data_IF_593648929798
#
_entry.id   IF_593648929798
#
_cell.length_a   1.000
_cell.length_b   1.000
_cell.length_c   1.000
_cell.angle_alpha   90.00
_cell.angle_beta   90.00
_cell.angle_gamma   90.00
#
_symmetry.space_group_name_H-M   'P 1'
#
loop_
_entity.id
_entity.type
_entity.pdbx_description
1 polymer ?
#
# COMPACT_ATOMS: atom_id res chain seq x y z
N UNK A 1 33.96 0.80 -1.71
CA UNK A 1 33.71 1.43 -3.22
C UNK A 1 32.44 1.59 -3.13
N UNK A 2 31.56 2.46 -3.66
CA UNK A 2 30.09 2.11 -4.28
C UNK A 2 30.03 2.22 -6.05
N UNK A 3 29.56 1.27 -6.83
CA UNK A 3 29.88 1.35 -7.99
C UNK A 3 29.26 2.15 -9.06
N UNK A 4 28.14 2.95 -8.37
CA UNK A 4 27.68 3.82 -9.03
C UNK A 4 27.52 5.32 -7.80
N UNK A 5 26.67 6.40 -8.52
CA UNK A 5 26.15 7.23 -7.75
C UNK A 5 24.67 7.18 -8.27
N UNK A 6 23.74 8.11 -7.29
CA UNK A 6 22.32 8.26 -7.63
C UNK A 6 22.10 9.54 -8.35
N UNK A 7 21.28 9.20 -9.55
CA UNK A 7 21.35 10.41 -10.69
C UNK A 7 20.33 11.11 -10.36
N UNK A 8 19.20 10.90 -9.54
CA UNK A 8 18.23 11.71 -9.75
C UNK A 8 17.26 11.12 -8.17
N UNK A 9 18.14 11.49 -7.00
CA UNK A 9 17.30 11.47 -6.07
C UNK A 9 15.88 12.05 -6.17
N UNK A 10 15.22 12.72 -6.68
CA UNK A 10 13.35 12.71 -6.17
C UNK A 10 12.76 11.95 -7.54
N UNK A 11 13.60 11.03 -7.93
CA UNK A 11 12.76 9.77 -8.71
C UNK A 11 12.49 8.35 -7.96
N UNK A 12 13.21 8.80 -6.54
CA UNK A 12 14.08 7.65 -5.76
C UNK A 12 12.33 7.38 -4.82
N UNK A 13 11.55 6.45 -5.31
CA UNK A 13 10.45 6.39 -3.74
C UNK A 13 10.57 5.40 -2.92
N UNK A 14 10.05 5.44 -1.80
CA UNK A 14 10.04 4.95 -0.54
C UNK A 14 8.63 4.73 -0.41
N UNK A 15 8.44 3.89 0.78
CA UNK A 15 7.23 3.06 1.18
C UNK A 15 5.73 2.33 0.30
N UNK A 16 4.75 1.96 0.72
CA UNK A 16 4.02 0.55 0.35
C UNK A 16 2.52 1.81 -0.44
N UNK A 17 2.42 1.42 -1.47
CA UNK A 17 0.93 1.85 -1.55
C UNK A 17 -0.82 1.62 -1.14
N UNK A 18 -1.47 2.52 -1.61
CA UNK A 18 -2.94 2.27 -1.64
C UNK A 18 -3.46 1.65 -2.66
N UNK A 19 -4.67 0.88 -2.33
CA UNK A 19 -5.08 -0.10 -3.42
C UNK A 19 -6.46 0.65 -2.80
N UNK A 20 -7.20 1.33 -4.44
CA UNK A 20 -8.49 1.82 -4.55
C UNK A 20 -9.19 0.87 -5.85
N UNK A 21 -10.43 0.26 -5.49
CA UNK A 21 -10.91 -0.53 -6.12
C UNK A 21 -12.42 -0.40 -6.64
N UNK A 22 -13.45 -0.06 -8.12
CA UNK A 22 -14.65 0.05 -7.77
C UNK A 22 -15.23 0.20 -9.45
N UNK A 23 -16.19 0.12 -9.89
CA UNK A 23 -17.21 0.33 -11.30
C UNK A 23 -16.49 1.27 -12.01
N UNK A 24 -15.88 2.27 -11.36
CA UNK A 24 -15.54 3.11 -12.32
C UNK A 24 -14.20 3.95 -11.00
N UNK A 25 -13.26 4.83 -11.92
CA UNK A 25 -12.42 5.67 -11.31
C UNK A 25 -12.87 7.00 -10.61
N UNK A 26 -13.89 6.89 -10.41
CA UNK A 26 -14.87 8.41 -10.03
C UNK A 26 -15.71 7.63 -8.45
N UNK A 27 -15.54 6.23 -8.53
CA UNK A 27 -16.13 5.56 -7.62
C UNK A 27 -15.54 4.69 -6.92
N UNK A 28 -14.19 4.74 -6.81
CA UNK A 28 -13.21 3.68 -6.08
C UNK A 28 -13.30 3.70 -4.65
N UNK A 29 -13.39 2.93 -3.86
CA UNK A 29 -13.25 2.45 -2.66
C UNK A 29 -11.76 2.12 -2.31
N UNK A 30 -11.64 2.53 -1.20
CA UNK A 30 -10.26 2.18 -0.64
C UNK A 30 -10.31 0.55 0.25
N UNK A 31 -9.33 -0.35 -0.31
CA UNK A 31 -9.70 -1.67 0.47
C UNK A 31 -9.32 -1.27 1.95
N UNK A 32 -8.47 -0.56 2.26
CA UNK A 32 -8.07 -0.56 3.73
C UNK A 32 -6.73 -1.08 3.78
N UNK A 33 -5.80 -1.55 4.78
CA UNK A 33 -4.37 -1.53 5.30
C UNK A 33 -4.40 -2.97 5.04
N UNK A 34 -3.06 -2.72 4.25
CA UNK A 34 -2.35 -3.69 3.24
C UNK A 34 -0.56 -3.26 3.35
N UNK A 35 -0.31 -5.08 3.45
CA UNK A 35 1.21 -4.88 2.81
C UNK A 35 1.58 -5.70 1.31
N UNK A 36 2.78 -5.99 1.20
CA UNK A 36 3.55 -6.44 0.28
C UNK A 36 2.25 -6.36 -1.49
N UNK A 37 2.19 -4.37 -1.43
CA UNK A 37 1.23 -4.49 -2.67
C UNK A 37 2.49 -4.30 -3.82
N UNK A 38 2.25 -5.88 -4.47
CA UNK A 38 3.31 -5.38 -6.20
C UNK A 38 2.32 -5.27 -7.28
N UNK A 39 2.98 -4.76 -8.14
CA UNK A 39 2.44 -4.75 -9.79
C UNK A 39 3.92 -5.18 -10.50
N UNK A 40 2.90 -6.38 -11.42
CA UNK A 40 3.87 -7.12 -12.11
C UNK A 40 3.29 -7.13 -13.68
N UNK A 41 3.99 -6.48 -14.97
CA UNK A 41 3.78 -6.91 -16.43
C UNK A 41 4.31 -7.84 -16.41
N UNK A 42 3.47 -8.73 -17.58
CA UNK A 42 3.60 -10.18 -18.05
C UNK A 42 3.73 -9.89 -19.45
N UNK A 43 4.54 -9.85 -20.43
CA UNK A 43 4.64 -9.75 -21.55
C UNK A 43 4.78 -11.20 -22.22
N UNK A 44 4.13 -11.90 -22.58
CA UNK A 44 4.47 -13.54 -23.44
C UNK A 44 4.64 -13.07 -25.31
N UNK A 45 5.54 -13.57 -25.85
CA UNK A 45 5.71 -13.24 -27.50
C UNK A 45 5.91 -14.77 -28.12
N UNK A 46 5.24 -14.99 -29.27
CA UNK A 46 5.68 -16.02 -30.13
C UNK A 46 5.88 -16.07 -31.27
N UNK A 47 6.66 -16.78 -31.47
CA UNK A 47 7.26 -16.99 -33.45
C UNK A 47 6.51 -17.62 -34.29
N UNK A 48 6.54 -16.90 -35.44
CA UNK A 48 6.43 -17.48 -36.53
C UNK A 48 7.69 -17.80 -37.44
N UNK A 49 7.73 -18.77 -37.08
CA UNK A 49 8.66 -20.09 -37.74
C UNK A 49 8.48 -20.19 -39.20
N UNK A 50 9.42 -20.08 -40.14
CA UNK A 50 9.12 -20.48 -41.63
C UNK A 50 10.07 -21.92 -41.35
N UNK A 51 9.52 -22.72 -42.44
CA UNK A 51 10.15 -24.20 -42.16
C UNK A 51 11.85 -23.97 -43.06
N UNK A 52 11.84 -22.79 -44.16
CA UNK A 52 12.74 -22.96 -44.53
C UNK A 52 13.82 -21.50 -44.32
N UNK A 53 12.92 -20.63 -43.39
CA UNK A 53 13.91 -19.45 -43.41
C UNK A 53 14.05 -19.26 -41.82
N UNK A 54 13.58 -20.02 -40.94
CA UNK A 54 14.06 -19.78 -39.34
C UNK A 54 12.70 -19.08 -39.04
N UNK A 55 12.57 -18.10 -37.87
CA UNK A 55 11.80 -17.13 -37.75
C UNK A 55 11.60 -15.98 -38.68
N UNK A 56 10.49 -15.84 -38.99
CA UNK A 56 9.90 -14.97 -39.92
C UNK A 56 8.86 -13.38 -38.85
N UNK A 57 8.97 -13.25 -37.64
CA UNK A 57 7.64 -12.76 -37.30
C UNK A 57 8.02 -13.02 -35.23
N UNK A 58 7.71 -11.88 -34.86
CA UNK A 58 7.47 -12.05 -33.35
C UNK A 58 6.18 -11.38 -33.20
N UNK A 59 4.93 -12.17 -32.47
CA UNK A 59 4.13 -11.35 -31.74
C UNK A 59 3.75 -11.81 -30.70
N UNK A 60 3.55 -10.57 -29.92
CA UNK A 60 2.89 -10.49 -28.65
C UNK A 60 1.55 -10.97 -28.46
N UNK A 61 1.92 -12.10 -27.89
CA UNK A 61 0.61 -13.30 -27.69
C UNK A 61 -0.50 -12.99 -26.29
N UNK A 62 0.33 -11.72 -25.31
CA UNK A 62 -0.18 -11.69 -24.24
C UNK A 62 0.55 -10.91 -23.45
N UNK A 63 -0.45 -9.81 -22.56
CA UNK A 63 -0.03 -8.75 -22.46
C UNK A 63 -0.83 -8.35 -21.17
N UNK A 64 -0.40 -8.75 -19.94
CA UNK A 64 -1.05 -8.52 -18.73
C UNK A 64 -0.72 -8.07 -17.62
N UNK A 65 -1.01 -7.49 -16.54
CA UNK A 65 -0.95 -6.61 -15.76
C UNK A 65 -1.36 -7.40 -14.23
N UNK A 66 -0.49 -8.01 -13.05
CA UNK A 66 -1.18 -8.62 -12.07
C UNK A 66 -0.76 -7.52 -10.99
N UNK A 67 -1.90 -7.64 -10.22
CA UNK A 67 -1.58 -6.89 -8.82
C UNK A 67 -2.23 -7.77 -7.75
N UNK A 68 -0.98 -8.01 -6.71
CA UNK A 68 -1.52 -8.80 -5.68
C UNK A 68 -1.18 -8.16 -4.20
N UNK A 69 -1.68 -8.29 -3.21
CA UNK A 69 -1.25 -7.70 -2.15
C UNK A 69 -1.73 -8.86 -0.94
N UNK A 70 -1.69 -8.66 0.74
CA UNK A 70 -1.79 -8.92 1.69
C UNK A 70 -2.59 -8.06 2.50
N UNK A 71 -4.02 -8.35 2.64
CA UNK A 71 -5.03 -7.55 3.37
C UNK A 71 -4.42 -7.84 4.24
N UNK A 72 -4.95 -6.50 5.53
CA UNK A 72 -4.86 -6.28 6.94
C UNK A 72 -5.88 -6.46 7.22
N UNK A 73 -7.07 -6.13 6.95
CA UNK A 73 -8.51 -6.09 7.31
C UNK A 73 -9.21 -6.94 6.45
N UNK A 74 -10.06 -7.85 7.63
CA UNK A 74 -11.38 -8.56 7.04
C UNK A 74 -12.61 -7.78 7.04
N UNK A 75 -12.91 -7.28 5.66
CA UNK A 75 -14.35 -6.11 5.75
C UNK A 75 -14.80 -6.96 4.49
N UNK A 76 -16.12 -8.12 4.75
CA UNK A 76 -17.00 -8.71 3.51
C UNK A 76 -17.40 -8.20 2.71
N UNK A 77 -17.35 -6.91 2.79
CA UNK A 77 -18.46 -6.06 1.99
C UNK A 77 -17.33 -5.70 1.26
N UNK A 78 -16.42 -5.15 1.40
CA UNK A 78 -15.27 -4.62 0.38
C UNK A 78 -14.53 -6.33 -0.16
N UNK A 79 -14.55 -7.47 0.12
CA UNK A 79 -14.24 -8.09 -0.22
C UNK A 79 -15.09 -8.62 -1.38
N UNK A 80 -16.32 -8.75 -0.93
CA UNK A 80 -17.54 -9.26 -2.21
C UNK A 80 -17.65 -8.03 -3.11
N UNK A 81 -17.31 -6.94 -2.65
CA UNK A 81 -17.22 -5.74 -4.06
C UNK A 81 -16.03 -6.24 -4.70
N UNK A 82 -14.89 -6.76 -4.56
CA UNK A 82 -13.46 -6.43 -5.20
C UNK A 82 -13.80 -8.21 -6.42
N UNK A 83 -14.66 -8.88 -5.57
CA UNK A 83 -14.78 -10.22 -6.35
C UNK A 83 -15.70 -10.24 -7.22
N UNK A 84 -16.71 -8.85 -7.88
CA UNK A 84 -17.48 -8.77 -9.21
C UNK A 84 -18.69 -9.75 -9.12
N UNK A 85 -19.33 -9.58 -7.87
CA UNK A 85 -20.63 -9.99 -7.84
C UNK A 85 -21.22 -11.59 -7.74
N UNK A 86 -19.57 -12.17 -7.51
CA UNK A 86 -20.42 -13.75 -7.03
C UNK A 86 -20.85 -14.22 -5.82
N UNK A 87 -20.59 -12.99 -4.63
CA UNK A 87 -21.14 -13.24 -3.68
C UNK A 87 -22.39 -12.51 -3.12
N UNK A 88 -23.22 -13.34 -1.67
CA UNK A 88 -23.85 -12.33 -1.33
C UNK A 88 -23.39 -11.92 0.40
N UNK A 89 -23.90 -10.68 0.59
CA UNK A 89 -23.60 -10.47 1.73
C UNK A 89 -24.98 -9.95 2.20
N UNK A 90 -25.37 -10.13 3.63
CA UNK A 90 -26.32 -9.66 4.11
C UNK A 90 -25.63 -9.42 5.68
N UNK A 91 -25.98 -8.05 6.19
CA UNK A 91 -26.18 -7.46 7.63
C UNK A 91 -27.36 -8.26 8.85
N UNK A 92 -26.72 -8.61 10.02
CA UNK A 92 -28.05 -9.24 10.82
C UNK A 92 -27.37 -8.07 11.84
N UNK A 93 -28.58 -7.51 12.62
CA UNK A 93 -28.57 -6.77 13.98
C UNK A 93 -28.34 -6.98 15.18
N UNK A 94 -28.83 -8.92 15.33
CA UNK A 94 -28.35 -9.51 16.38
C UNK A 94 -29.90 -9.73 17.15
N UNK A 95 -31.13 -9.26 16.69
CA UNK A 95 -32.31 -9.23 17.69
C UNK A 95 -33.58 -9.36 16.19
N UNK A 96 -33.87 -9.09 15.18
CA UNK A 96 -34.51 -9.52 14.55
C UNK A 96 -34.67 -11.31 14.38
N UNK A 97 -35.49 -11.91 14.58
CA UNK A 97 -35.83 -13.45 13.91
C UNK A 97 -36.18 -13.29 12.30
N UNK A 98 -35.33 -14.33 11.76
CA UNK A 98 -35.31 -14.27 10.39
C UNK A 98 -35.66 -16.30 10.38
N UNK A 99 -36.11 -15.91 9.19
CA UNK A 99 -36.34 -17.91 8.68
C UNK A 99 -34.95 -17.85 7.89
N UNK A 100 -34.86 -18.83 8.36
CA UNK A 100 -33.39 -19.85 7.68
C UNK A 100 -34.01 -21.33 7.27
N UNK A 101 -33.34 -22.42 6.47
CA UNK A 101 -33.41 -23.36 6.04
C UNK A 101 -32.35 -24.20 6.58
N UNK A 102 -32.15 -25.33 6.85
CA UNK A 102 -30.95 -26.66 6.73
C UNK A 102 -31.26 -27.39 6.18
N UNK A 103 -30.35 -28.08 4.87
CA UNK A 103 -30.68 -28.89 4.22
C UNK A 103 -29.86 -30.22 4.57
N UNK A 104 -30.43 -31.16 4.81
CA UNK A 104 -30.32 -32.57 5.49
C UNK A 104 -30.12 -33.47 3.90
N UNK A 105 -29.22 -33.70 3.52
CA UNK A 105 -28.82 -34.32 2.52
C UNK A 105 -29.23 -35.80 2.05
N UNK A 106 -29.92 -36.42 1.57
CA UNK A 106 -29.77 -38.03 1.15
C UNK A 106 -28.81 -38.32 1.90
N UNK A 107 -28.95 -39.71 2.18
CA UNK A 107 -27.45 -40.95 2.27
C UNK A 107 -26.94 -40.20 3.56
N UNK A 108 -27.04 -38.64 4.41
CA UNK A 108 -26.87 -38.45 5.66
C UNK A 108 -27.65 -38.75 6.73
N UNK A 109 -28.73 -39.29 7.01
CA UNK A 109 -30.06 -39.33 8.22
C UNK A 109 -30.05 -41.02 8.16
N UNK A 110 -31.01 -41.03 9.30
CA UNK A 110 -31.70 -43.00 9.36
C UNK A 110 -32.80 -42.58 9.81
N UNK A 111 -33.65 -43.13 9.43
CA UNK A 111 -35.22 -42.91 10.45
C UNK A 111 -35.03 -43.65 12.08
N UNK A 112 -35.85 -42.59 12.87
CA UNK A 112 -35.48 -43.45 14.34
C UNK A 112 -34.43 -42.73 14.62
N UNK A 113 -33.52 -41.95 13.67
CA UNK A 113 -32.52 -41.04 14.56
C UNK A 113 -32.75 -39.84 14.93
N UNK A 114 -32.38 -39.32 15.96
CA UNK A 114 -32.50 -37.64 15.58
C UNK A 114 -31.89 -36.73 15.08
N UNK A 115 -32.36 -36.00 13.70
CA UNK A 115 -31.79 -34.68 13.40
C UNK A 115 -31.71 -33.19 14.17
N UNK A 116 -30.74 -32.46 14.52
CA UNK A 116 -30.87 -31.46 14.67
C UNK A 116 -30.75 -30.71 14.30
N UNK A 117 -30.94 -29.25 13.93
CA UNK A 117 -30.41 -28.03 13.04
C UNK A 117 -29.13 -27.53 14.47
N UNK A 118 -28.25 -27.63 13.64
CA UNK A 118 -26.93 -27.49 14.20
C UNK A 118 -26.65 -25.91 14.87
N UNK A 119 -27.88 -24.90 14.38
CA UNK A 119 -27.59 -23.30 14.44
C UNK A 119 -28.19 -23.36 16.00
N UNK A 120 -27.67 -22.09 16.54
CA UNK A 120 -28.29 -21.56 18.06
C UNK A 120 -28.54 -20.14 17.47
N UNK A 121 -29.84 -19.94 18.30
CA UNK A 121 -29.92 -18.07 18.38
C UNK A 121 -28.61 -17.42 19.20
N UNK A 122 -28.48 -16.19 18.75
CA UNK A 122 -27.49 -15.26 19.14
C UNK A 122 -27.60 -15.39 20.75
N UNK A 123 -28.60 -15.58 21.32
CA UNK A 123 -28.22 -15.60 22.98
C UNK A 123 -27.73 -17.12 23.49
N UNK A 124 -27.30 -18.00 22.33
CA UNK A 124 -27.00 -19.42 22.68
C UNK A 124 -28.37 -20.47 22.68
N UNK A 125 -29.39 -20.14 22.66
CA UNK A 125 -30.65 -20.92 22.92
C UNK A 125 -31.03 -21.58 21.71
N UNK A 126 -31.60 -22.82 21.55
CA UNK A 126 -31.87 -23.88 20.86
C UNK A 126 -33.01 -22.73 19.63
N UNK A 127 -32.89 -22.67 18.41
CA UNK A 127 -33.72 -22.25 17.06
C UNK A 127 -35.05 -23.22 17.55
N UNK A 128 -35.77 -22.75 16.66
CA UNK A 128 -37.69 -23.33 16.72
C UNK A 128 -37.80 -23.78 15.31
N UNK A 129 -37.71 -24.96 14.84
CA UNK A 129 -38.40 -25.36 13.57
C UNK A 129 -39.78 -25.16 13.42
N UNK A 130 -40.03 -24.93 12.28
CA UNK A 130 -41.40 -24.21 11.89
C UNK A 130 -42.07 -24.84 10.85
N UNK A 131 -41.10 -25.69 9.82
CA UNK A 131 -41.64 -26.90 8.87
C UNK A 131 -40.75 -27.52 8.67
N UNK A 132 -41.19 -28.84 7.84
CA UNK A 132 -40.49 -29.86 7.26
C UNK A 132 -40.57 -30.22 5.93
N UNK A 133 -40.27 -30.23 4.80
CA UNK A 133 -40.68 -30.85 3.71
C UNK A 133 -39.46 -31.66 2.96
N UNK A 134 -39.76 -32.39 2.22
CA UNK A 134 -38.94 -33.41 1.06
C UNK A 134 -38.32 -32.06 -0.06
N UNK A 135 -36.90 -31.94 -0.29
CA UNK A 135 -36.98 -31.21 -1.33
C UNK A 135 -37.14 -32.33 -2.59
N UNK A 136 -38.09 -30.99 -3.44
CA UNK A 136 -38.73 -31.98 -4.27
C UNK A 136 -38.91 -30.43 -5.52
N UNK A 137 -39.53 -30.20 -6.61
CA UNK A 137 -39.87 -29.27 -7.62
C UNK A 137 -41.76 -28.92 -7.02
N UNK A 138 -42.10 -29.71 -6.06
CA UNK A 138 -43.41 -29.25 -5.84
C UNK A 138 -43.70 -29.61 -4.36
N UNK A 139 -42.98 -29.09 -3.83
CA UNK A 139 -42.60 -29.10 -2.47
C UNK A 139 -43.56 -29.92 -1.49
N UNK A 140 -43.06 -31.35 -1.12
CA UNK A 140 -43.82 -32.42 0.05
C UNK A 140 -43.71 -31.77 1.38
N UNK A 141 -44.44 -30.81 1.94
CA UNK A 141 -44.79 -30.44 3.34
C UNK A 141 -45.07 -32.05 3.55
N UNK A 142 -44.23 -32.13 5.17
CA UNK A 142 -44.05 -33.18 6.28
C UNK A 142 -45.39 -32.80 7.29
N UNK A 143 -45.71 -33.99 7.44
CA UNK A 143 -46.25 -33.22 8.48
C UNK A 143 -45.77 -34.07 10.04
N UNK A 144 -45.95 -33.40 10.99
CA UNK A 144 -45.87 -33.46 12.51
C UNK A 144 -46.87 -35.32 12.83
N UNK A 145 -46.04 -35.92 13.58
CA UNK A 145 -46.93 -37.13 14.12
C UNK A 145 -46.97 -37.82 13.05
N UNK A 146 -47.15 -37.58 11.93
CA UNK A 146 -47.04 -38.95 10.74
C UNK A 146 -45.87 -38.96 10.00
N UNK A 147 -45.15 -37.82 9.44
CA UNK A 147 -44.36 -37.98 8.81
C UNK A 147 -42.85 -37.57 9.60
N UNK A 148 -43.03 -36.92 11.04
CA UNK A 148 -41.81 -36.82 11.91
C UNK A 148 -42.54 -36.38 13.02
N UNK A 149 -41.35 -36.82 14.13
CA UNK A 149 -41.36 -36.22 15.48
C UNK A 149 -40.72 -35.27 15.70
N UNK A 150 -41.50 -34.14 16.62
CA UNK A 150 -40.17 -33.34 16.86
C UNK A 150 -39.45 -33.31 18.26
N UNK A 151 -38.57 -33.02 18.66
CA UNK A 151 -37.62 -33.48 19.75
C UNK A 151 -36.93 -31.92 20.09
N UNK A 152 -37.66 -31.34 21.52
CA UNK A 152 -37.20 -29.97 21.87
C UNK A 152 -37.70 -29.09 20.62
N UNK A 153 -36.83 -28.05 20.54
CA UNK A 153 -37.36 -26.92 19.81
C UNK A 153 -36.40 -27.08 18.44
N UNK A 154 -35.54 -27.44 18.80
CA UNK A 154 -34.40 -28.13 17.46
C UNK A 154 -34.14 -29.43 16.39
N UNK A 155 -34.87 -30.25 17.42
CA UNK A 155 -34.61 -31.73 16.77
C UNK A 155 -35.98 -31.84 16.32
N UNK A 156 -36.11 -32.98 15.38
CA UNK A 156 -36.95 -34.14 14.58
C UNK A 156 -36.17 -35.47 14.78
N UNK A 157 -37.38 -36.33 14.22
CA UNK A 157 -37.12 -37.65 14.19
C UNK A 157 -38.21 -38.28 13.10
N UNK A 158 -37.24 -39.16 11.84
CA UNK A 158 -38.58 -38.97 11.08
C UNK A 158 -39.03 -40.57 11.27
N UNK A 159 -40.35 -40.93 11.15
CA UNK A 159 -40.76 -42.04 11.44
C UNK A 159 -41.51 -42.54 10.44
N UNK A 160 -42.36 -41.85 9.44
CA UNK A 160 -42.93 -42.54 7.85
C UNK A 160 -41.61 -43.49 7.09
N UNK A 161 -42.63 -44.34 6.77
CA UNK A 161 -41.46 -45.40 6.02
C UNK A 161 -41.63 -45.55 4.75
N UNK A 162 -42.44 -43.85 4.31
CA UNK A 162 -42.29 -43.71 2.38
C UNK A 162 -40.95 -42.65 2.39
N UNK A 163 -40.47 -42.12 3.34
CA UNK A 163 -39.14 -41.59 3.47
C UNK A 163 -38.00 -42.01 2.96
N UNK A 164 -37.25 -41.95 2.43
CA UNK A 164 -36.23 -42.80 1.94
C UNK A 164 -35.11 -41.93 2.11
N UNK A 165 -34.26 -42.02 3.53
CA UNK A 165 -33.56 -41.71 3.92
C UNK A 165 -32.40 -41.71 2.54
N UNK A 166 -32.01 -42.70 1.78
CA UNK A 166 -30.72 -42.90 0.79
C UNK A 166 -31.38 -42.45 -0.65
N UNK A 167 -32.36 -41.66 -0.66
CA UNK A 167 -32.99 -40.32 -1.81
C UNK A 167 -33.64 -39.17 -1.54
N UNK A 168 -34.01 -39.42 -0.50
CA UNK A 168 -35.13 -38.05 0.05
C UNK A 168 -33.57 -37.35 0.51
N UNK A 169 -33.51 -36.08 0.18
CA UNK A 169 -33.39 -34.78 0.81
C UNK A 169 -34.14 -34.43 1.70
N UNK A 170 -33.62 -33.51 2.97
CA UNK A 170 -35.01 -32.92 3.83
C UNK A 170 -34.22 -31.72 3.87
N UNK A 171 -35.23 -30.92 4.12
CA UNK A 171 -35.14 -29.45 3.75
C UNK A 171 -36.18 -28.94 5.65
N UNK A 172 -35.67 -28.58 6.72
CA UNK A 172 -35.41 -28.28 7.53
C UNK A 172 -35.76 -26.79 7.79
N UNK A 173 -36.87 -25.89 7.24
CA UNK A 173 -37.14 -24.37 7.95
C UNK A 173 -37.43 -24.20 9.71
N UNK A 174 -36.65 -23.17 9.96
CA UNK A 174 -36.59 -22.84 11.41
C UNK A 174 -36.17 -21.67 11.33
N UNK A 175 -36.73 -20.70 12.64
CA UNK A 175 -36.66 -19.44 13.41
C UNK A 175 -35.05 -19.16 13.51
N UNK A 176 -34.37 -18.22 13.27
CA UNK A 176 -33.13 -17.76 14.13
C UNK A 176 -33.24 -16.27 14.66
N UNK A 177 -32.61 -16.11 15.53
CA UNK A 177 -32.33 -14.68 15.84
C UNK A 177 -30.73 -14.74 15.41
N UNK A 178 -30.29 -14.57 14.39
CA UNK A 178 -28.56 -14.24 14.00
C UNK A 178 -27.89 -13.17 14.68
N UNK A 179 -26.87 -13.87 15.38
CA UNK A 179 -25.55 -13.50 16.01
C UNK A 179 -25.50 -12.07 15.47
N UNK A 180 -25.38 -10.32 15.68
CA UNK A 180 -25.25 -9.27 14.98
C UNK A 180 -23.49 -9.61 14.57
N UNK A 181 -23.70 -9.51 13.08
CA UNK A 181 -22.45 -10.07 11.95
C UNK A 181 -23.07 -9.19 10.81
N UNK A 182 -21.45 -9.18 10.08
CA UNK A 182 -21.84 -9.35 8.40
C UNK A 182 -21.79 -10.68 8.07
N UNK A 183 -22.64 -11.00 6.96
CA UNK A 183 -22.34 -12.48 6.52
C UNK A 183 -22.16 -12.82 5.08
N UNK A 184 -20.93 -13.00 4.68
CA UNK A 184 -20.62 -13.33 3.26
C UNK A 184 -21.23 -14.89 2.91
N UNK A 185 -21.80 -15.13 1.63
CA UNK A 185 -21.82 -16.31 1.34
C UNK A 185 -21.21 -16.38 -0.12
N UNK A 186 -20.46 -17.20 -0.51
CA UNK A 186 -19.97 -17.22 -2.12
C UNK A 186 -20.59 -18.94 -2.65
N UNK A 187 -20.53 -18.72 -4.17
CA UNK A 187 -21.08 -19.71 -5.13
C UNK A 187 -22.81 -19.76 -5.44
N UNK A 188 -22.79 -20.14 -6.42
CA UNK A 188 -24.04 -20.26 -7.19
C UNK A 188 -24.74 -18.81 -7.69
N UNK A 189 -24.28 -17.57 -7.39
CA UNK A 189 -24.72 -16.32 -7.83
C UNK A 189 -24.87 -15.88 -8.95
N UNK A 190 -23.32 -16.39 -9.26
CA UNK A 190 -23.28 -15.52 -11.00
C UNK A 190 -22.02 -16.32 -10.98
N UNK A 191 -21.97 -17.27 -12.23
CA UNK A 191 -20.74 -17.70 -13.05
C UNK A 191 -19.22 -16.68 -13.98
N UNK A 192 -20.01 -15.70 -13.59
CA UNK A 192 -19.61 -14.12 -14.38
C UNK A 192 -19.15 -13.20 -13.00
N UNK A 193 -17.51 -13.37 -13.22
CA UNK A 193 -16.34 -12.05 -12.74
C UNK A 193 -16.59 -10.97 -13.23
N UNK A 194 -17.55 -9.98 -12.36
CA UNK A 194 -17.47 -8.74 -13.66
C UNK A 194 -16.35 -8.11 -12.91
N UNK A 195 -15.36 -7.24 -14.11
CA UNK A 195 -14.43 -6.69 -13.56
C UNK A 195 -14.48 -5.15 -13.39
N UNK A 196 -13.16 -4.91 -12.52
CA UNK A 196 -13.55 -3.27 -11.51
C UNK A 196 -12.46 -3.09 -12.59
N UNK A 197 -12.55 -1.37 -12.40
CA UNK A 197 -10.87 -0.58 -12.29
C UNK A 197 -10.33 -0.56 -10.81
N UNK A 198 -8.94 -0.14 -10.99
CA UNK A 198 -8.25 -0.41 -10.09
C UNK A 198 -7.37 0.68 -10.15
N UNK A 199 -7.23 1.34 -9.08
CA UNK A 199 -6.49 2.57 -8.63
C UNK A 199 -5.42 2.15 -8.04
N UNK A 200 -3.75 2.41 -8.17
CA UNK A 200 -2.74 1.89 -6.92
C UNK A 200 -2.10 3.57 -6.74
N UNK A 201 -2.10 3.88 -6.16
CA UNK A 201 -1.62 5.59 -5.34
C UNK A 201 -0.48 4.91 -4.12
N UNK A 202 0.66 5.62 -4.48
CA UNK A 202 2.37 5.60 -3.82
C UNK A 202 2.37 7.43 -3.32
N UNK A 203 2.16 7.42 -1.99
CA UNK A 203 2.47 9.31 -1.56
C UNK A 203 3.62 9.34 -1.07
N UNK A 204 4.16 10.31 -1.48
CA UNK A 204 5.98 10.56 -0.91
C UNK A 204 5.54 11.33 0.62
N UNK A 205 6.50 12.06 1.01
CA UNK A 205 6.95 12.31 2.37
C UNK A 205 5.99 14.03 1.70
N UNK A 206 6.25 14.78 1.02
CA UNK A 206 5.63 15.76 -0.02
C UNK A 206 4.38 15.94 -0.25
N UNK A 207 3.54 14.77 -0.05
CA UNK A 207 2.36 14.57 -0.79
C UNK A 207 2.10 14.03 -2.32
N UNK A 208 3.06 14.17 -2.87
CA UNK A 208 3.44 13.51 -4.39
C UNK A 208 2.68 12.09 -5.11
N UNK A 209 2.34 12.17 -5.38
CA UNK A 209 1.49 11.03 -5.57
C UNK A 209 2.42 10.12 -7.01
N UNK A 210 2.64 8.90 -6.67
CA UNK A 210 2.68 8.14 -8.05
C UNK A 210 1.68 6.86 -8.46
N UNK A 211 0.19 7.25 -9.23
CA UNK A 211 -0.72 6.75 -9.63
C UNK A 211 -0.41 5.70 -10.84
N UNK A 212 -1.33 4.63 -10.63
CA UNK A 212 -0.95 3.27 -11.40
C UNK A 212 -2.56 3.19 -11.81
N UNK A 213 -3.30 3.09 -12.88
CA UNK A 213 -4.44 2.87 -13.08
C UNK A 213 -4.41 1.77 -13.98
N UNK A 214 -5.70 0.73 -13.75
CA UNK A 214 -6.14 -0.31 -14.31
C UNK A 214 -7.25 -0.26 -14.98
N UNK A 215 -7.90 -0.34 -15.58
CA UNK A 215 -9.33 0.23 -16.39
C UNK A 215 -10.36 -1.14 -16.01
N UNK A 216 -9.87 -2.08 -16.11
CA UNK A 216 -10.58 -3.43 -16.31
C UNK A 216 -9.12 -4.53 -15.64
N UNK A 217 -9.51 -4.93 -13.99
CA UNK A 217 -9.32 -6.13 -13.64
C UNK A 217 -10.10 -7.18 -13.21
N UNK A 218 -9.82 -8.07 -12.93
CA UNK A 218 -10.67 -9.38 -12.65
C UNK A 218 -9.85 -9.92 -11.49
N UNK A 219 -10.70 -10.40 -9.93
CA UNK A 219 -9.97 -11.52 -9.41
C UNK A 219 -9.54 -12.89 -10.13
N UNK A 220 -8.12 -12.98 -9.45
CA UNK A 220 -8.12 -14.53 -10.12
C UNK A 220 -7.60 -15.16 -8.93
N UNK A 221 -7.44 -15.07 -7.92
CA UNK A 221 -7.27 -15.55 -6.49
C UNK A 221 -8.33 -15.39 -6.11
N UNK A 222 -8.92 -17.28 -5.55
CA UNK A 222 -9.99 -17.53 -4.12
C UNK A 222 -9.54 -16.19 -3.26
N UNK A 223 -10.25 -16.43 -2.15
CA UNK A 223 -10.24 -16.20 -1.03
C UNK A 223 -9.29 -17.17 -0.11
N UNK A 224 -8.00 -15.97 0.30
CA UNK A 224 -7.06 -17.09 1.17
C UNK A 224 -6.94 -16.09 2.40
N UNK A 225 -6.92 -16.90 3.94
CA UNK A 225 -6.92 -16.12 5.08
C UNK A 225 -5.61 -17.68 5.27
N UNK A 226 -4.60 -16.47 5.98
CA UNK A 226 -3.71 -17.42 6.84
C UNK A 226 -3.78 -16.83 7.84
N UNK A 227 -4.11 -17.59 9.15
CA UNK A 227 -4.74 -17.50 10.41
C UNK A 227 -3.08 -17.51 11.52
N UNK A 228 -2.62 -16.78 11.91
CA UNK A 228 -1.53 -16.78 12.71
C UNK A 228 -1.63 -17.52 14.24
N UNK A 229 -0.58 -18.26 14.91
CA UNK A 229 -0.83 -18.73 16.14
C UNK A 229 -1.14 -17.81 17.17
N UNK A 230 -2.45 -18.05 18.31
CA UNK A 230 -2.28 -17.35 19.34
C UNK A 230 -1.26 -15.96 19.86
N UNK A 231 0.00 -16.92 19.94
CA UNK A 231 0.60 -15.46 20.44
C UNK A 231 1.44 -15.41 19.21
N UNK A 232 1.33 -15.11 18.11
CA UNK A 232 1.99 -14.57 17.12
C UNK A 232 1.86 -13.27 17.48
N UNK A 233 3.08 -12.14 16.55
CA UNK A 233 3.04 -11.05 16.87
C UNK A 233 2.47 -10.52 15.00
N UNK A 234 1.85 -11.12 14.36
CA UNK A 234 1.76 -11.38 12.96
C UNK A 234 0.10 -11.66 13.00
N UNK A 235 -0.57 -10.59 12.23
CA UNK A 235 -2.04 -10.68 12.01
C UNK A 235 -2.68 -11.43 11.53
N UNK A 236 -4.06 -12.20 11.64
CA UNK A 236 -4.72 -12.05 10.25
C UNK A 236 -4.81 -11.67 8.48
N UNK A 237 -4.16 -12.06 7.74
CA UNK A 237 -3.89 -12.59 6.65
C UNK A 237 -4.97 -12.43 5.45
N UNK A 238 -5.19 -11.60 4.48
CA UNK A 238 -6.14 -12.02 3.35
C UNK A 238 -5.95 -11.72 2.09
N UNK A 239 -5.19 -13.22 1.62
CA UNK A 239 -4.39 -12.60 -0.10
C UNK A 239 -5.50 -11.98 -1.31
N UNK A 240 -5.14 -11.19 -1.95
CA UNK A 240 -5.89 -10.67 -2.71
C UNK A 240 -5.13 -10.98 -3.89
N UNK A 241 -5.31 -11.13 -5.53
CA UNK A 241 -4.59 -11.07 -6.62
C UNK A 241 -5.65 -10.80 -7.79
N UNK A 242 -5.47 -9.93 -8.43
CA UNK A 242 -5.49 -9.52 -9.86
C UNK A 242 -5.77 -9.74 -11.17
N UNK A 243 -5.62 -9.92 -12.26
CA UNK A 243 -5.19 -9.98 -13.19
C UNK A 243 -5.79 -8.89 -14.44
N UNK A 244 -5.39 -7.74 -14.43
CA UNK A 244 -6.18 -6.91 -15.69
C UNK A 244 -5.86 -7.64 -16.68
N UNK A 245 -6.67 -6.86 -17.53
CA UNK A 245 -6.57 -6.68 -19.41
C UNK A 245 -7.17 -5.77 -20.33
N UNK A 246 -6.64 -5.87 -21.13
CA UNK A 246 -7.16 -4.66 -21.77
C UNK A 246 -8.82 -4.44 -22.07
N UNK A 247 -9.11 -2.88 -21.70
CA UNK A 247 -10.57 -2.49 -22.28
C UNK A 247 -10.38 -1.69 -23.27
N UNK A 248 -11.69 -2.18 -23.98
CA UNK A 248 -11.86 -1.68 -25.50
C UNK A 248 -12.23 -0.14 -25.37
N UNK A 249 -12.94 0.34 -24.40
CA UNK A 249 -13.26 1.65 -23.88
C UNK A 249 -12.35 2.96 -23.68
N UNK A 250 -10.94 2.29 -23.44
CA UNK A 250 -10.23 3.52 -23.22
C UNK A 250 -9.63 3.82 -24.70
N UNK A 251 -8.47 4.68 -24.69
CA UNK A 251 -7.86 5.55 -25.78
C UNK A 251 -6.54 4.77 -26.00
N UNK A 252 -6.18 4.38 -26.93
CA UNK A 252 -5.29 3.95 -27.69
C UNK A 252 -3.85 4.14 -26.99
N UNK A 253 -3.46 3.02 -25.79
CA UNK A 253 -2.24 2.92 -25.28
C UNK A 253 -2.38 2.65 -23.45
N UNK A 254 -4.04 3.15 -23.81
CA UNK A 254 -4.33 3.08 -21.86
C UNK A 254 -5.01 2.15 -21.60
N UNK A 255 -5.31 0.92 -22.72
CA UNK A 255 -6.47 0.06 -22.61
C UNK A 255 -6.23 -1.12 -21.57
N UNK A 256 -4.45 -1.14 -21.07
CA UNK A 256 -4.37 -2.27 -20.12
C UNK A 256 -3.48 -1.19 -19.46
N UNK A 257 -3.03 -0.47 -18.79
CA UNK A 257 -2.58 0.18 -17.55
C UNK A 257 -2.05 1.65 -18.08
N UNK A 258 -2.24 2.54 -16.90
CA UNK A 258 -1.40 3.92 -17.50
C UNK A 258 -0.77 4.38 -15.84
N UNK A 259 0.05 5.30 -16.16
CA UNK A 259 1.11 5.80 -14.85
C UNK A 259 0.97 7.36 -15.19
N UNK A 260 1.27 7.77 -13.51
CA UNK A 260 1.40 9.55 -13.58
C UNK A 260 1.99 9.39 -12.44
N UNK A 261 2.70 10.23 -12.63
CA UNK A 261 3.87 10.60 -11.65
C UNK A 261 4.29 11.88 -11.38
N UNK A 262 3.69 12.51 -9.79
CA UNK A 262 4.10 13.67 -9.76
C UNK A 262 5.31 13.96 -9.33
N UNK A 263 6.45 13.20 -8.49
CA UNK A 263 7.41 13.41 -8.19
C UNK A 263 8.73 13.49 -9.03
N UNK A 264 8.15 13.20 -10.44
CA UNK A 264 9.37 13.36 -11.40
C UNK A 264 9.35 14.34 -11.74
N UNK A 265 8.40 15.01 -11.95
CA UNK A 265 8.10 16.69 -12.84
C UNK A 265 8.81 17.27 -11.54
N UNK A 266 9.54 17.99 -12.36
CA UNK A 266 10.57 19.06 -11.88
C UNK A 266 9.54 20.60 -11.72
N UNK A 267 9.29 20.81 -10.43
CA UNK A 267 9.26 21.83 -9.95
C UNK A 267 10.13 23.35 -10.77
N UNK A 268 9.42 23.68 -11.84
CA UNK A 268 10.19 24.72 -12.86
C UNK A 268 11.76 24.41 -13.41
N UNK A 269 12.09 24.91 -14.47
CA UNK A 269 13.42 25.08 -15.26
C UNK A 269 14.60 25.95 -14.68
N UNK A 270 14.48 26.12 -13.21
CA UNK A 270 14.98 27.10 -12.49
C UNK A 270 15.73 26.56 -10.80
N UNK A 271 15.55 25.16 -10.68
CA UNK A 271 16.00 24.71 -9.12
C UNK A 271 17.66 24.95 -9.65
N UNK A 272 18.31 26.14 -9.71
CA UNK A 272 20.16 25.46 -9.09
C UNK A 272 19.87 24.91 -7.89
N UNK A 273 20.90 23.64 -8.01
CA UNK A 273 21.25 23.08 -6.92
C UNK A 273 22.04 23.90 -6.51
N UNK A 274 21.62 24.99 -5.14
CA UNK A 274 22.55 25.72 -4.16
C UNK A 274 23.44 24.67 -4.02
N UNK A 275 24.63 24.47 -4.37
CA UNK A 275 25.42 24.06 -3.33
C UNK A 275 25.80 24.74 -1.68
N UNK A 276 25.72 24.00 -0.97
CA UNK A 276 26.04 24.41 0.32
C UNK A 276 26.97 25.46 0.40
N UNK A 277 26.87 26.61 1.03
CA UNK A 277 28.05 27.63 1.08
C UNK A 277 29.32 27.18 2.16
N UNK A 278 30.29 27.31 1.89
CA UNK A 278 31.63 26.54 2.56
C UNK A 278 32.43 27.46 2.99
N UNK A 279 32.66 27.14 4.13
CA UNK A 279 33.78 28.55 4.51
C UNK A 279 34.44 27.69 5.82
N UNK A 280 36.11 27.26 5.65
CA UNK A 280 37.15 26.82 6.16
C UNK A 280 38.07 27.80 6.27
N UNK A 281 39.32 27.81 7.25
CA UNK A 281 40.58 28.13 6.93
C UNK A 281 41.31 26.97 7.48
N UNK A 282 42.81 27.17 7.39
CA UNK A 282 43.73 26.61 7.72
C UNK A 282 44.19 26.45 8.53
N UNK A 283 43.93 27.75 9.46
CA UNK A 283 44.37 27.74 10.97
C UNK A 283 43.35 28.88 11.39
N UNK A 284 43.20 28.38 12.71
CA UNK A 284 41.89 29.07 13.33
C UNK A 284 42.91 30.43 14.20
N UNK A 285 44.06 30.34 14.38
CA UNK A 285 44.67 31.82 15.12
C UNK A 285 45.90 31.90 13.96
N UNK A 286 46.67 33.26 14.62
CA UNK A 286 47.74 33.46 14.01
C UNK A 286 48.63 33.99 14.89
N UNK A 287 49.88 33.83 15.32
CA UNK A 287 50.84 33.96 16.29
C UNK A 287 51.72 35.22 15.67
N UNK A 288 51.75 35.85 15.60
CA UNK A 288 52.90 36.56 14.98
C UNK A 288 53.91 37.28 16.30
N UNK A 289 55.59 37.17 16.33
CA UNK A 289 56.67 37.82 17.01
C UNK A 289 57.26 39.04 16.59
N UNK A 290 57.13 40.34 17.24
CA UNK A 290 57.47 41.54 16.56
C UNK A 290 56.83 41.62 15.07
N UNK A 291 58.16 42.21 14.19
CA UNK A 291 57.70 42.20 12.44
C UNK A 291 57.08 41.03 11.91
N UNK A 292 57.12 40.01 11.76
CA UNK A 292 57.15 38.98 11.22
C UNK A 292 55.57 38.91 10.49
N UNK A 293 55.52 38.00 9.54
CA UNK A 293 54.32 37.90 9.04
C UNK A 293 53.64 36.32 9.10
N UNK A 294 52.44 36.43 9.16
CA UNK A 294 52.02 34.98 8.65
C UNK A 294 50.64 34.75 7.39
N UNK A 295 50.08 33.80 7.36
CA UNK A 295 49.21 33.66 6.47
C UNK A 295 47.81 32.33 6.90
N UNK A 296 46.73 33.09 6.26
CA UNK A 296 45.42 32.08 6.45
C UNK A 296 45.25 31.87 4.93
N UNK A 297 44.74 30.63 4.50
CA UNK A 297 43.93 30.51 3.61
C UNK A 297 43.07 29.69 3.61
N UNK A 298 41.80 30.56 3.10
CA UNK A 298 40.50 30.19 3.50
C UNK A 298 40.06 29.09 2.29
N UNK A 299 39.47 27.86 2.77
CA UNK A 299 38.84 27.38 1.48
C UNK A 299 36.96 27.28 1.24
N UNK A 300 36.90 27.86 0.35
CA UNK A 300 35.62 28.50 0.38
C UNK A 300 34.82 28.84 -1.06
N UNK A 301 33.53 28.05 -1.22
CA UNK A 301 32.89 28.62 -2.46
C UNK A 301 31.55 29.69 -2.50
N UNK A 302 32.03 30.74 -1.46
CA UNK A 302 31.47 32.10 -1.67
C UNK A 302 31.65 32.81 -2.91
N UNK A 303 30.50 33.33 -2.68
CA UNK A 303 30.25 34.58 -4.34
C UNK A 303 31.21 36.28 -3.58
N UNK A 304 30.78 36.24 -2.45
CA UNK A 304 31.86 37.56 -1.68
C UNK A 304 32.15 37.15 -0.31
N UNK A 305 33.45 37.21 0.07
CA UNK A 305 34.32 37.13 1.33
C UNK A 305 33.77 39.03 1.61
N UNK A 306 33.42 39.25 3.22
CA UNK A 306 33.27 40.45 3.77
C UNK A 306 34.48 39.79 4.71
N UNK A 307 35.26 41.07 5.12
CA UNK A 307 36.01 40.92 6.89
C UNK A 307 35.65 42.27 7.42
N UNK A 308 36.19 42.28 8.85
CA UNK A 308 36.37 43.18 9.83
C UNK A 308 36.76 42.51 10.96
N UNK A 309 38.37 43.80 11.53
CA UNK A 309 38.84 43.31 12.45
C UNK A 309 38.41 44.32 13.67
N UNK A 310 38.22 43.39 15.10
CA UNK A 310 37.64 43.36 16.12
C UNK A 310 39.28 43.82 17.01
N UNK A 311 39.40 44.86 17.55
CA UNK A 311 38.98 46.22 17.51
C UNK A 311 39.46 47.20 16.25
N UNK A 312 38.31 47.87 15.64
CA UNK A 312 38.73 48.42 14.43
C UNK A 312 39.77 49.67 14.25
N UNK A 313 40.54 50.32 15.85
CA UNK A 313 41.90 50.83 15.73
C UNK A 313 43.09 49.71 15.55
N UNK A 314 43.33 49.20 14.49
CA UNK A 314 44.44 48.56 13.91
C UNK A 314 45.63 49.19 14.05
N UNK A 315 46.35 49.84 15.43
CA UNK A 315 47.56 49.94 15.52
C UNK A 315 48.51 48.66 15.16
N UNK A 316 48.16 47.53 15.53
CA UNK A 316 48.99 46.35 16.23
C UNK A 316 49.11 45.76 15.03
N UNK A 317 48.48 45.04 13.54
CA UNK A 317 49.06 44.64 12.54
C UNK A 317 48.60 45.01 10.82
N UNK A 318 49.11 44.85 10.00
CA UNK A 318 48.71 45.23 8.92
C UNK A 318 48.32 44.06 7.90
N UNK A 319 47.02 44.15 7.48
CA UNK A 319 45.91 42.99 6.97
C UNK A 319 45.98 43.29 5.69
N UNK A 320 46.46 42.26 4.67
CA UNK A 320 45.75 42.16 3.02
C UNK A 320 45.04 41.01 2.64
N UNK A 321 43.99 41.04 1.87
CA UNK A 321 43.35 40.01 1.28
C UNK A 321 43.56 39.48 -0.35
N UNK A 322 44.26 38.39 -0.65
CA UNK A 322 44.48 38.36 -1.95
C UNK A 322 42.91 37.59 -2.50
N UNK A 323 42.37 38.03 -3.25
CA UNK A 323 40.65 37.39 -3.77
C UNK A 323 40.82 36.21 -4.47
N UNK A 324 41.98 35.93 -5.83
CA UNK A 324 42.47 34.67 -6.38
C UNK A 324 42.74 33.29 -5.76
N UNK A 325 43.20 33.72 -4.34
CA UNK A 325 43.74 32.66 -3.48
C UNK A 325 43.21 32.71 -2.15
N UNK A 326 42.23 33.10 -1.55
CA UNK A 326 41.21 33.79 -0.85
C UNK A 326 42.28 33.82 0.48
N UNK A 327 43.56 34.15 0.37
CA UNK A 327 44.50 34.59 1.10
C UNK A 327 44.95 35.87 2.04
N UNK A 328 44.70 35.68 3.29
CA UNK A 328 44.67 36.64 4.43
C UNK A 328 46.17 36.83 4.56
N UNK A 329 47.11 37.80 4.27
CA UNK A 329 48.41 37.87 4.73
C UNK A 329 48.73 39.33 6.25
N UNK A 330 49.01 38.95 7.49
CA UNK A 330 49.60 39.58 8.45
C UNK A 330 50.53 39.96 8.53
N UNK A 331 51.07 41.42 8.96
CA UNK A 331 51.72 41.78 9.33
C UNK A 331 52.26 41.96 10.81
N UNK A 332 52.83 41.78 11.36
CA UNK A 332 53.23 42.43 13.03
C UNK A 332 53.46 44.08 12.97
N UNK A 333 53.26 45.21 13.89
CA UNK A 333 53.87 46.29 14.05
C UNK A 333 54.21 45.76 15.56
N UNK A 334 52.89 46.03 16.36
CA UNK A 334 52.99 46.31 17.75
C UNK A 334 52.49 44.76 18.40
N UNK A 335 53.07 44.67 19.83
CA UNK A 335 52.23 43.60 20.62
C UNK A 335 50.64 44.01 20.96
N UNK A 336 49.69 43.37 20.86
CA UNK A 336 48.36 43.08 20.97
C UNK A 336 47.49 42.33 20.13
N UNK A 337 46.24 42.17 20.43
CA UNK A 337 45.39 40.99 20.03
C UNK A 337 44.28 41.97 19.66
N UNK A 338 43.79 41.06 18.03
CA UNK A 338 42.63 41.49 17.29
C UNK A 338 42.08 40.20 17.03
N UNK A 339 40.64 40.00 16.56
CA UNK A 339 40.04 38.86 15.86
C UNK A 339 39.24 39.84 14.76
N UNK A 340 40.00 39.33 13.60
CA UNK A 340 39.26 38.76 11.96
C UNK A 340 38.33 38.48 12.11
N UNK A 341 37.17 39.08 11.61
CA UNK A 341 35.59 38.45 11.67
C UNK A 341 35.99 37.89 10.06
N UNK A 342 35.13 37.13 9.42
CA UNK A 342 35.27 36.64 8.03
C UNK A 342 33.73 36.43 7.73
N UNK A 343 32.85 37.10 6.89
CA UNK A 343 31.76 37.00 6.40
C UNK A 343 31.37 36.42 5.34
N UNK A 344 31.34 34.91 4.51
CA UNK A 344 31.40 34.59 3.63
C UNK A 344 29.35 34.71 3.12
N UNK A 345 28.99 35.39 2.01
CA UNK A 345 27.91 35.25 1.49
C UNK A 345 28.10 34.39 -0.06
N UNK A 346 26.71 33.56 -0.66
CA UNK A 346 26.43 32.96 -1.74
C UNK A 346 25.08 33.34 -1.73
N UNK A 347 24.70 33.61 -3.04
CA UNK A 347 23.24 33.96 -3.65
C UNK A 347 22.52 32.85 -2.88
N UNK A 348 21.18 32.70 -2.79
CA UNK A 348 20.48 31.42 -1.92
C UNK A 348 20.67 30.86 -0.80
N UNK A 349 21.82 31.39 -0.24
CA UNK A 349 22.34 30.47 1.32
C UNK A 349 22.54 31.47 1.94
N UNK A 350 21.86 30.78 3.61
CA UNK A 350 22.62 31.93 4.97
C UNK A 350 24.22 32.36 4.67
N UNK A 351 24.27 33.31 5.41
CA UNK A 351 25.53 33.94 5.72
C UNK A 351 26.40 33.07 6.78
N UNK A 352 27.80 32.76 6.45
CA UNK A 352 28.75 31.57 7.74
C UNK A 352 29.31 32.79 7.68
N UNK A 353 29.86 32.55 8.78
CA UNK A 353 30.79 33.30 9.71
C UNK A 353 31.90 32.76 9.97
N UNK A 354 33.14 33.02 10.20
CA UNK A 354 34.41 32.50 10.64
C UNK A 354 35.09 33.53 11.76
N UNK A 355 35.55 33.40 12.34
CA UNK A 355 36.42 34.18 13.66
C UNK A 355 37.95 33.35 13.58
N UNK A 356 38.89 34.67 13.27
CA UNK A 356 40.37 34.09 13.21
C UNK A 356 40.97 35.26 14.53
N UNK A 357 41.44 34.30 15.50
CA UNK A 357 42.40 35.23 16.60
C UNK A 357 43.84 35.83 16.09
N UNK A 358 44.05 36.81 16.17
CA UNK A 358 45.56 37.85 15.71
C UNK A 358 45.94 37.73 17.26
N UNK A 359 47.17 36.93 17.81
CA UNK A 359 48.25 37.96 18.49
C UNK A 359 49.64 37.88 17.98
N UNK A 360 49.84 38.98 18.67
CA UNK A 360 50.95 39.43 18.00
C UNK A 360 52.00 40.00 19.60
N UNK A 361 53.14 39.03 19.43
CA UNK A 361 54.02 38.88 21.02
C UNK A 361 55.34 39.55 20.34
N UNK A 362 55.80 40.33 21.55
CA UNK A 362 57.36 40.95 21.46
C UNK A 362 58.12 40.52 20.61
#
# INVERSE_FOLDING_TARGET
MSQTYVQNKRTIRTGSAKLLIGDRFDKLVDIGAARSIALKETITTADIESDNAGVVNTLTTEHKMEVTLDSLEINFEKYAMTRGGIDNIDTYDGKTEITKAYIVGSDTYKRGEEIKVPFKNADGSDVTITKVEKKSSTGNILIEETSYEKIGTNGIKITDNNISPSTDTLVITYKRIMPKMVRMTTGGKSSIVKPKCIMLVNTNAEGKELRVYLPQAAITGGLEFSFPADKSQDVLVGKLSFSASTSGSQESGEQLAWYEDEQSVSNDENETIIEPLTLESNKQNVDISGTGSDTVVLTSNADEIKYAVEPSEQGFCDISYEEETKTFTFKGKTPGQATLKITAKKAGSEDKTLDIDINIQE
#
